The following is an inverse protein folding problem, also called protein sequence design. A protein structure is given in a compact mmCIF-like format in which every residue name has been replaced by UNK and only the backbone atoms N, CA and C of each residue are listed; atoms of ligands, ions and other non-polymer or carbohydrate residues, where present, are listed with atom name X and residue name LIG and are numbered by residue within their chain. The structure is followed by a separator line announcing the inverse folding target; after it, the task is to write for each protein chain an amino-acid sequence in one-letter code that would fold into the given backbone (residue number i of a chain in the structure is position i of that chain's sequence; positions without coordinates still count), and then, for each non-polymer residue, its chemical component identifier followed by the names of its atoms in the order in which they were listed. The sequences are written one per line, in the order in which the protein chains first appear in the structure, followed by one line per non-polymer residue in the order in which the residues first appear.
data_IF_285120061066
#
_entry.id   IF_285120061066
#
_cell.length_a   1.000
_cell.length_b   1.000
_cell.length_c   1.000
_cell.angle_alpha   90.00
_cell.angle_beta   90.00
_cell.angle_gamma   90.00
#
_symmetry.space_group_name_H-M   'P 1'
#
loop_
_entity.id
_entity.type
_entity.pdbx_description
1 polymer ?
#
# COMPACT_ATOMS: atom_id res chain seq x y z
N UNK A 1 -13.36 -23.98 5.99
CA UNK A 1 -13.77 -22.93 6.45
C UNK A 1 -13.84 -22.70 7.80
N UNK A 2 -14.62 -22.79 8.63
CA UNK A 2 -14.91 -22.59 10.26
C UNK A 2 -13.49 -22.19 10.79
N UNK A 3 -12.55 -23.32 10.50
CA UNK A 3 -10.86 -23.16 11.29
C UNK A 3 -10.43 -22.22 10.48
N UNK A 4 -10.56 -21.65 9.61
CA UNK A 4 -9.77 -20.35 8.62
C UNK A 4 -10.43 -19.38 9.57
N UNK A 5 -11.32 -19.25 9.31
CA UNK A 5 -12.48 -18.01 10.13
C UNK A 5 -12.33 -17.74 11.64
N UNK A 6 -12.13 -18.46 12.52
CA UNK A 6 -11.85 -18.51 13.94
C UNK A 6 -10.01 -18.11 14.29
N UNK A 7 -9.37 -18.27 13.41
CA UNK A 7 -8.00 -17.91 13.41
C UNK A 7 -8.01 -16.32 12.83
N UNK A 8 -8.70 -15.76 11.88
CA UNK A 8 -9.29 -14.82 11.78
C UNK A 8 -9.56 -13.93 13.05
N UNK A 9 -10.37 -13.87 12.99
CA UNK A 9 -11.18 -13.78 14.28
C UNK A 9 -10.19 -13.42 15.56
N UNK A 10 -9.08 -14.62 15.73
CA UNK A 10 -8.08 -14.20 16.76
C UNK A 10 -6.99 -13.56 16.64
N UNK A 11 -6.43 -13.65 15.25
CA UNK A 11 -5.72 -11.99 15.18
C UNK A 11 -6.67 -10.75 15.38
N UNK A 12 -7.71 -10.80 14.27
CA UNK A 12 -8.69 -9.23 15.04
C UNK A 12 -8.66 -8.98 16.10
N UNK A 13 -8.89 -10.42 17.21
CA UNK A 13 -8.62 -9.91 18.47
C UNK A 13 -7.44 -9.47 19.26
N UNK A 14 -6.61 -10.00 18.65
CA UNK A 14 -5.03 -9.74 19.36
C UNK A 14 -4.46 -8.50 18.99
N UNK A 15 -5.00 -8.38 17.80
CA UNK A 15 -4.76 -6.91 17.40
C UNK A 15 -5.81 -5.51 17.65
N UNK A 16 -7.19 -5.72 18.36
CA UNK A 16 -7.66 -4.78 18.80
C UNK A 16 -8.62 -4.10 17.61
N UNK A 17 -8.88 -4.55 16.55
CA UNK A 17 -10.09 -4.63 15.28
C UNK A 17 -11.31 -5.38 15.99
N UNK A 18 -10.80 -6.10 17.04
CA UNK A 18 -12.58 -7.04 17.52
C UNK A 18 -12.51 -7.14 19.04
N UNK A 19 -13.06 -6.73 19.72
CA UNK A 19 -13.36 -7.09 20.92
C UNK A 19 -14.03 -7.81 21.30
N UNK A 20 -14.31 -8.40 22.59
CA UNK A 20 -15.07 -9.63 23.39
C UNK A 20 -15.05 -10.76 22.56
N UNK A 21 -16.05 -12.10 23.58
CA UNK A 21 -15.67 -13.41 23.07
C UNK A 21 -15.97 -13.68 21.46
N UNK A 22 -15.45 -14.82 20.71
CA UNK A 22 -15.25 -15.12 19.86
C UNK A 22 -16.63 -15.91 19.48
N UNK A 23 -17.44 -15.59 20.51
CA UNK A 23 -19.11 -16.10 20.20
C UNK A 23 -20.03 -15.04 20.53
N UNK A 24 -19.36 -13.65 20.96
CA UNK A 24 -19.90 -12.48 20.23
C UNK A 24 -19.33 -11.18 19.92
N UNK A 25 -18.42 -11.17 18.79
CA UNK A 25 -17.71 -10.20 18.46
C UNK A 25 -18.01 -8.99 18.66
N UNK A 26 -17.28 -7.77 19.28
CA UNK A 26 -17.77 -6.40 18.59
C UNK A 26 -16.60 -5.57 17.98
N UNK A 27 -16.98 -5.01 16.90
CA UNK A 27 -16.38 -4.48 15.92
C UNK A 27 -15.79 -3.20 16.96
N UNK A 28 -14.66 -2.84 16.51
CA UNK A 28 -14.18 -2.23 17.48
C UNK A 28 -13.96 -0.33 16.26
N UNK A 29 -13.75 0.64 16.87
CA UNK A 29 -13.42 1.80 15.80
C UNK A 29 -12.24 1.96 14.85
N UNK A 30 -11.28 0.83 15.28
CA UNK A 30 -10.02 0.44 14.11
C UNK A 30 -11.13 -0.91 13.30
N UNK A 31 -11.39 -1.68 13.72
CA UNK A 31 -12.39 -2.90 12.75
C UNK A 31 -13.48 -2.21 11.74
N UNK A 32 -13.67 -0.93 11.93
CA UNK A 32 -14.85 -0.13 11.31
C UNK A 32 -13.66 0.05 10.04
N UNK A 33 -12.69 1.07 10.70
CA UNK A 33 -12.04 1.50 9.49
C UNK A 33 -11.47 0.13 8.75
N UNK A 34 -10.87 -0.59 9.31
CA UNK A 34 -10.69 -1.85 8.60
C UNK A 34 -11.77 -2.26 7.17
N UNK A 35 -12.83 -2.32 7.97
CA UNK A 35 -13.82 -2.55 7.06
C UNK A 35 -14.13 -2.15 5.82
N UNK A 36 -13.48 -1.28 5.23
CA UNK A 36 -13.52 0.66 4.58
C UNK A 36 -12.01 0.09 3.90
N UNK A 37 -11.56 -0.96 3.72
CA UNK A 37 -10.17 -1.05 2.89
C UNK A 37 -10.81 -2.47 2.23
N UNK A 38 -10.86 -2.61 0.77
CA UNK A 38 -11.02 -3.41 0.07
C UNK A 38 -9.61 -3.80 -0.84
N UNK A 39 -8.27 -5.25 -0.26
CA UNK A 39 -7.52 -5.25 -0.07
C UNK A 39 -7.09 -6.33 0.17
N UNK A 40 -5.88 -7.04 -0.51
CA UNK A 40 -5.25 -8.30 0.16
C UNK A 40 -4.28 -7.64 1.36
N UNK A 41 -3.85 -6.45 0.99
CA UNK A 41 -3.47 -5.94 2.05
C UNK A 41 -4.03 -4.94 3.32
N UNK A 42 -5.26 -5.33 3.15
CA UNK A 42 -6.30 -4.51 3.99
C UNK A 42 -6.00 -3.94 5.73
N UNK A 43 -5.09 -5.16 5.94
CA UNK A 43 -4.85 -5.19 7.43
C UNK A 43 -3.80 -4.45 7.40
N UNK A 44 -2.80 -4.77 6.99
CA UNK A 44 -1.44 -4.05 6.75
C UNK A 44 -1.87 -1.95 6.74
N UNK A 45 -2.88 -1.83 5.53
CA UNK A 45 -2.88 -0.32 5.73
C UNK A 45 -3.93 -0.25 6.54
N UNK A 46 -4.54 -0.76 7.26
CA UNK A 46 -5.22 -0.48 8.24
C UNK A 46 -3.93 0.02 9.90
N UNK A 47 -3.29 -0.96 9.65
CA UNK A 47 -2.11 -0.79 10.62
C UNK A 47 -1.55 0.85 10.37
N UNK A 48 -1.20 1.15 9.24
CA UNK A 48 -0.46 2.36 8.65
C UNK A 48 -1.13 3.68 8.72
N UNK A 49 -2.36 2.98 8.91
CA UNK A 49 -3.47 4.34 8.82
C UNK A 49 -3.36 5.00 10.44
N UNK A 50 -3.85 3.57 11.54
CA UNK A 50 -4.18 3.49 13.32
C UNK A 50 -2.94 4.42 13.68
N UNK A 51 -1.57 3.36 13.29
CA UNK A 51 0.07 4.04 13.92
C UNK A 51 0.63 5.30 13.37
N UNK A 52 -0.23 5.61 12.36
CA UNK A 52 0.04 7.15 11.82
C UNK A 52 1.26 7.04 10.61
N UNK A 53 2.04 5.94 9.90
CA UNK A 53 3.29 5.22 9.52
C UNK A 53 2.66 6.13 8.61
N UNK A 54 1.80 6.90 8.29
CA UNK A 54 1.82 7.78 6.66
C UNK A 54 1.52 9.04 6.79
N UNK A 55 1.21 9.37 8.38
CA UNK A 55 0.77 10.98 8.38
C UNK A 55 2.10 11.85 8.04
N UNK A 56 2.04 12.81 7.42
CA UNK A 56 3.00 14.44 6.88
C UNK A 56 3.20 14.29 5.64
N UNK A 57 3.03 13.10 4.84
CA UNK A 57 3.32 12.76 3.85
C UNK A 57 2.94 13.71 2.46
N UNK A 58 3.50 14.55 1.45
CA UNK A 58 3.14 14.69 0.67
C UNK A 58 2.66 13.84 -0.66
N UNK A 59 1.07 14.58 -1.66
CA UNK A 59 0.62 13.69 -2.35
C UNK A 59 1.71 12.50 -2.76
N UNK A 60 2.59 12.77 -3.83
CA UNK A 60 3.51 12.14 -4.49
C UNK A 60 4.32 10.56 -3.61
N UNK A 61 4.13 11.01 -2.09
CA UNK A 61 4.98 10.38 -1.27
C UNK A 61 4.00 9.56 -1.06
N UNK A 62 2.62 9.81 -0.47
CA UNK A 62 1.83 8.61 -0.22
C UNK A 62 1.52 7.68 -1.05
N UNK A 63 1.41 8.62 -2.53
CA UNK A 63 1.60 7.61 -4.30
C UNK A 63 2.76 6.43 -3.84
N UNK A 64 3.71 7.11 -3.36
CA UNK A 64 4.67 6.07 -3.61
C UNK A 64 4.68 5.09 -2.30
N UNK A 65 4.24 5.41 -0.96
CA UNK A 65 4.25 3.95 0.20
C UNK A 65 3.36 3.29 -0.74
N UNK A 66 1.91 3.87 -0.99
CA UNK A 66 0.61 3.08 -1.40
C UNK A 66 0.91 2.18 -2.32
N UNK A 67 1.96 2.59 -3.07
CA UNK A 67 1.86 1.55 -4.80
C UNK A 67 2.77 0.21 -3.85
N UNK A 68 3.50 0.40 -3.41
CA UNK A 68 4.69 -0.71 -2.56
C UNK A 68 3.93 -1.55 -2.05
N UNK A 69 2.61 -1.31 -1.62
CA UNK A 69 1.06 -2.06 -0.73
C UNK A 69 0.66 -3.19 -1.70
N UNK A 70 0.37 -2.30 -2.99
CA UNK A 70 -0.25 -2.86 -4.05
C UNK A 70 0.85 -3.38 -5.26
N UNK A 71 1.85 -3.05 -5.40
CA UNK A 71 2.60 -3.12 -7.07
C UNK A 71 3.17 -5.18 -6.53
N UNK A 72 3.20 -5.47 -7.66
CA UNK A 72 3.97 -7.04 -7.32
C UNK A 72 5.13 -6.98 -8.51
N UNK A 73 6.10 -7.41 -8.32
CA UNK A 73 7.16 -7.48 -9.35
C UNK A 73 7.02 -8.67 -9.88
N UNK A 74 7.18 -9.00 -11.18
CA UNK A 74 6.98 -10.29 -12.41
C UNK A 74 8.43 -11.25 -12.02
N UNK A 75 8.14 -12.47 -11.40
CA UNK A 75 9.50 -13.58 -11.28
C UNK A 75 10.58 -12.71 -10.06
N UNK A 76 10.54 -14.16 -9.54
CA UNK A 76 11.57 -13.70 -8.22
C UNK A 76 12.62 -14.05 -8.27
N UNK A 77 13.24 -13.45 -7.21
CA UNK A 77 14.41 -13.85 -6.61
C UNK A 77 15.79 -13.55 -7.11
N UNK A 78 16.16 -12.27 -8.11
CA UNK A 78 16.85 -11.40 -8.50
C UNK A 78 17.81 -10.64 -6.94
N UNK A 79 18.80 -10.60 -6.71
CA UNK A 79 19.12 -9.87 -5.83
C UNK A 79 18.84 -8.41 -5.96
N UNK A 80 17.68 -7.64 -5.56
CA UNK A 80 17.67 -6.25 -5.94
C UNK A 80 18.33 -5.22 -4.96
N UNK A 81 17.92 -4.18 -5.22
CA UNK A 81 18.46 -3.33 -4.32
C UNK A 81 18.09 -3.51 -2.81
N UNK A 82 18.60 -3.01 -1.70
CA UNK A 82 17.61 -2.95 -0.36
C UNK A 82 16.66 -2.09 -0.60
N UNK A 83 15.42 -2.48 0.09
CA UNK A 83 14.64 -2.22 0.00
C UNK A 83 14.65 -0.84 0.80
N UNK A 84 13.86 0.53 -0.12
CA UNK A 84 13.86 1.11 0.14
C UNK A 84 15.27 2.86 -0.32
N UNK A 85 16.41 1.83 -0.36
CA UNK A 85 17.52 3.02 -1.53
C UNK A 85 17.84 3.72 -2.31
N UNK A 86 16.79 3.64 -3.12
CA UNK A 86 16.98 5.01 -3.71
C UNK A 86 15.17 5.37 -3.97
N UNK A 87 14.85 5.70 -2.97
CA UNK A 87 13.56 6.67 -2.25
C UNK A 87 13.68 7.59 -2.27
N UNK A 88 13.10 8.70 -3.67
CA UNK A 88 13.22 10.03 -3.85
C UNK A 88 13.71 11.09 -2.61
N UNK A 89 12.52 10.70 -1.30
CA UNK A 89 12.46 11.62 -0.40
C UNK A 89 12.82 11.00 1.28
N UNK A 90 13.51 11.26 2.10
CA UNK A 90 13.56 10.82 3.07
C UNK A 90 12.28 10.29 4.05
N UNK A 91 11.37 11.40 3.65
CA UNK A 91 9.99 11.26 4.54
C UNK A 91 9.50 9.97 3.80
N UNK A 92 9.59 9.80 2.57
CA UNK A 92 8.66 8.38 2.03
C UNK A 92 9.65 7.34 2.42
N UNK A 93 11.05 7.27 2.53
CA UNK A 93 11.72 6.37 2.94
C UNK A 93 11.73 5.54 4.53
N UNK A 94 11.64 6.86 5.33
CA UNK A 94 10.67 6.60 6.78
C UNK A 94 9.42 5.67 6.66
N UNK A 95 8.46 6.39 5.81
CA UNK A 95 7.32 5.34 5.72
C UNK A 95 7.30 4.31 5.39
N UNK A 96 7.73 3.98 4.18
CA UNK A 96 8.12 2.89 3.58
C UNK A 96 8.85 1.59 4.65
N UNK A 97 10.12 2.71 5.62
CA UNK A 97 10.33 1.68 6.55
C UNK A 97 9.65 1.50 7.53
N UNK A 98 8.69 1.92 8.23
CA UNK A 98 7.50 1.83 9.17
C UNK A 98 6.71 0.93 7.97
N UNK A 99 6.26 1.05 7.23
CA UNK A 99 5.16 0.07 6.57
C UNK A 99 6.01 -1.44 6.36
N UNK A 100 7.10 -1.61 6.02
CA UNK A 100 7.70 -2.74 6.35
C UNK A 100 7.63 -3.45 7.38
N UNK A 101 8.32 -2.89 8.29
CA UNK A 101 7.96 -3.34 10.25
C UNK A 101 7.18 -3.80 10.10
N UNK A 102 5.77 -2.94 10.19
CA UNK A 102 4.51 -3.47 10.39
C UNK A 102 3.99 -4.62 9.44
N UNK A 103 4.66 -4.66 8.40
CA UNK A 103 4.44 -5.87 7.47
C UNK A 103 5.53 -7.09 8.05
N UNK A 104 6.66 -7.23 8.38
CA UNK A 104 7.06 -8.07 9.03
C UNK A 104 6.37 -8.56 10.79
N UNK A 105 6.09 -7.74 11.22
CA UNK A 105 5.49 -7.96 12.69
C UNK A 105 4.19 -8.57 12.28
N UNK A 106 2.79 -8.10 11.37
CA UNK A 106 2.16 -8.32 11.01
C UNK A 106 1.63 -10.02 10.44
N UNK A 107 3.07 -10.49 9.61
CA UNK A 107 3.02 -11.63 8.94
C UNK A 107 3.58 -12.51 10.06
N UNK A 108 4.21 -11.99 11.41
CA UNK A 108 4.94 -12.92 11.97
C UNK A 108 3.86 -13.62 12.97
N UNK A 109 2.79 -13.00 12.97
CA UNK A 109 1.24 -12.73 13.77
C UNK A 109 0.56 -14.11 13.08
N UNK A 110 0.26 -13.51 11.77
CA UNK A 110 -0.42 -14.53 10.86
C UNK A 110 0.11 -15.94 10.45
N UNK A 111 1.31 -15.74 10.93
CA UNK A 111 2.25 -17.19 11.19
C UNK A 111 1.72 -17.93 12.37
N UNK A 112 1.62 -17.15 13.51
CA UNK A 112 1.72 -17.99 15.15
C UNK A 112 0.33 -18.58 15.23
N UNK A 113 -1.14 -17.60 14.17
CA UNK A 113 -2.18 -17.99 14.08
C UNK A 113 -2.19 -19.00 13.24
N UNK A 114 -1.39 -19.40 11.99
CA UNK A 114 -1.26 -20.45 11.19
C UNK A 114 -1.83 -19.95 10.33
N UNK A 115 -2.03 -19.05 9.42
CA UNK A 115 -3.02 -17.88 8.40
C UNK A 115 -2.06 -18.20 7.37
N UNK A 116 -1.82 -18.10 6.33
CA UNK A 116 -0.80 -17.89 5.05
C UNK A 116 -0.38 -16.31 5.41
N UNK A 117 0.67 -16.33 5.30
CA UNK A 117 1.14 -14.70 5.50
C UNK A 117 1.04 -13.80 4.13
N UNK A 118 0.64 -12.98 4.66
CA UNK A 118 0.36 -11.40 3.83
C UNK A 118 1.90 -11.24 3.09
N UNK A 119 1.93 -10.65 1.59
CA UNK A 119 2.62 -10.45 0.85
C UNK A 119 3.35 -9.24 1.12
N UNK A 120 4.51 -9.41 0.89
CA UNK A 120 6.02 -8.04 1.87
C UNK A 120 5.65 -7.13 0.73
N UNK A 121 5.53 -5.74 1.29
CA UNK A 121 5.72 -4.47 0.03
C UNK A 121 6.87 -4.92 -0.40
N UNK A 122 6.42 -3.82 -1.79
CA UNK A 122 7.44 -4.25 -3.06
C UNK A 122 7.81 -2.75 -3.47
N UNK A 123 9.00 -2.05 -3.35
CA UNK A 123 9.29 -0.77 -3.47
C UNK A 123 9.46 -0.46 -5.14
N UNK A 124 9.27 -1.50 -6.27
CA UNK A 124 9.74 -1.84 -7.83
C UNK A 124 8.79 -0.48 -8.23
N UNK A 125 7.69 0.06 -7.68
CA UNK A 125 7.00 1.22 -8.43
C UNK A 125 6.71 2.45 -7.67
N UNK A 126 7.73 2.55 -6.52
CA UNK A 126 7.39 3.62 -5.95
C UNK A 126 8.13 4.85 -6.71
N UNK A 127 9.44 4.88 -7.28
CA UNK A 127 10.22 5.59 -7.97
C UNK A 127 9.05 6.14 -9.25
N UNK A 128 8.44 5.43 -10.16
CA UNK A 128 7.99 5.58 -11.35
C UNK A 128 6.68 6.17 -11.13
N UNK A 129 5.56 6.07 -9.87
CA UNK A 129 4.83 6.42 -9.56
C UNK A 129 4.67 7.57 -8.96
N UNK A 130 5.81 8.00 -8.13
CA UNK A 130 6.41 9.22 -7.53
C UNK A 130 6.70 10.28 -8.62
N UNK A 131 7.29 9.74 -9.45
CA UNK A 131 8.00 10.73 -10.58
C UNK A 131 6.65 11.01 -12.06
N UNK A 132 5.61 10.72 -11.77
CA UNK A 132 4.41 10.53 -12.44
C UNK A 132 3.53 11.27 -11.45
N UNK A 133 2.97 11.74 -10.81
CA UNK A 133 2.58 11.82 -9.21
C UNK A 133 3.34 13.61 -9.46
N UNK A 134 4.27 13.87 -9.99
CA UNK A 134 5.09 14.89 -9.34
C UNK A 134 4.99 15.95 -11.15
N UNK A 135 5.43 14.84 -12.07
CA UNK A 135 5.91 15.61 -13.28
C UNK A 135 4.59 15.49 -14.70
N UNK A 136 3.59 14.13 -14.49
CA UNK A 136 2.69 13.54 -15.73
C UNK A 136 3.61 13.57 -16.87
N UNK A 137 4.75 13.41 -16.57
CA UNK A 137 5.90 12.92 -18.01
C UNK A 137 6.17 11.45 -17.96
N UNK A 138 5.36 10.44 -19.09
CA UNK A 138 4.96 9.26 -19.14
C UNK A 138 6.48 8.64 -18.84
N UNK A 139 7.16 9.67 -20.59
CA UNK A 139 8.40 9.02 -20.95
C UNK A 139 9.80 9.09 -19.63
N UNK A 140 9.82 10.35 -18.71
CA UNK A 140 10.35 10.08 -17.45
C UNK A 140 9.90 9.17 -16.35
N UNK A 141 8.67 9.02 -16.04
CA UNK A 141 8.31 7.83 -15.25
C UNK A 141 8.95 6.94 -15.79
N UNK A 142 8.53 6.33 -17.04
CA UNK A 142 9.28 5.18 -17.85
C UNK A 142 10.72 4.50 -17.21
N UNK A 143 11.65 6.18 -17.38
CA UNK A 143 12.58 5.91 -17.24
C UNK A 143 13.09 5.79 -16.21
N UNK A 144 12.50 5.48 -14.74
CA UNK A 144 12.71 5.88 -13.69
C UNK A 144 12.77 4.43 -13.18
N UNK A 145 11.94 3.42 -13.64
CA UNK A 145 11.68 1.71 -13.39
C UNK A 145 13.14 1.07 -13.65
N UNK A 146 14.34 1.88 -15.29
CA UNK A 146 14.93 1.10 -15.25
C UNK A 146 16.36 0.96 -14.84
N UNK A 147 15.84 2.13 -13.92
CA UNK A 147 17.11 2.26 -12.82
C UNK A 147 17.00 0.42 -11.64
N UNK A 148 15.97 0.04 -11.83
CA UNK A 148 16.26 -1.12 -10.30
C UNK A 148 17.21 -2.40 -11.73
N UNK A 149 17.38 -2.33 -12.64
CA UNK A 149 18.44 -3.63 -12.77
C UNK A 149 16.83 -4.91 -13.28
N UNK A 150 15.74 -4.72 -13.11
CA UNK A 150 14.98 -5.69 -13.40
C UNK A 150 14.89 -6.97 -14.46
N UNK A 151 16.02 -6.43 -15.72
CA UNK A 151 16.23 -7.14 -16.64
C UNK A 151 14.40 -6.92 -17.73
N UNK A 152 13.21 -6.40 -17.41
CA UNK A 152 12.77 -5.96 -18.10
C UNK A 152 11.77 -4.30 -17.51
N UNK A 153 11.78 -4.22 -19.13
CA UNK A 153 11.34 -2.46 -19.16
C UNK A 153 9.72 -2.61 -18.48
N UNK A 154 9.57 -1.69 -17.62
CA UNK A 154 8.24 -1.34 -17.15
C UNK A 154 7.17 -1.07 -18.85
N UNK A 155 6.63 -1.79 -19.08
CA UNK A 155 5.62 -1.89 -20.24
C UNK A 155 4.56 -0.71 -19.84
N UNK A 156 4.05 -0.18 -20.92
CA UNK A 156 3.17 1.10 -20.62
C UNK A 156 1.51 0.34 -19.89
N UNK A 157 1.05 -0.58 -20.73
CA UNK A 157 -0.08 -1.07 -20.46
C UNK A 157 0.02 -1.83 -18.76
N UNK A 158 1.40 -2.32 -18.46
CA UNK A 158 1.54 -2.19 -16.76
C UNK A 158 1.66 -1.28 -16.10
N UNK A 159 2.19 0.00 -16.68
CA UNK A 159 2.12 1.21 -15.90
C UNK A 159 0.74 1.67 -15.81
N UNK A 160 -0.52 1.75 -16.89
CA UNK A 160 -1.52 2.40 -16.70
C UNK A 160 -2.65 1.37 -15.75
N UNK A 161 -2.33 -0.16 -15.64
CA UNK A 161 -2.91 -1.35 -15.06
C UNK A 161 -2.48 -0.41 -13.27
N UNK A 162 -0.79 -0.76 -12.75
CA UNK A 162 -0.63 -0.55 -11.08
C UNK A 162 -1.48 1.32 -10.95
N UNK A 163 -1.08 2.32 -11.92
CA UNK A 163 -1.96 3.58 -11.61
C UNK A 163 -3.05 2.84 -10.88
N UNK A 164 -3.96 2.55 -12.03
CA UNK A 164 -5.77 2.29 -11.60
C UNK A 164 -5.34 1.49 -9.91
N UNK A 165 -4.78 0.41 -9.70
CA UNK A 165 -4.89 -0.30 -8.14
C UNK A 165 -3.87 0.75 -7.31
N UNK A 166 -3.33 1.81 -7.68
CA UNK A 166 -3.14 2.78 -6.47
C UNK A 166 -4.08 4.18 -6.31
N UNK A 167 -4.76 4.18 -7.50
CA UNK A 167 -5.53 5.39 -7.51
C UNK A 167 -6.99 4.37 -6.53
N UNK A 168 -7.49 3.30 -6.66
CA UNK A 168 -8.50 2.82 -6.01
C UNK A 168 -8.01 2.74 -4.50
N UNK A 169 -6.50 2.06 -3.93
CA UNK A 169 -6.18 1.91 -2.76
C UNK A 169 -6.48 3.72 -2.63
N UNK A 170 -5.86 4.87 -3.12
CA UNK A 170 -5.94 6.18 -2.74
C UNK A 170 -7.02 6.17 -2.39
N UNK A 171 -7.72 6.02 -3.09
CA UNK A 171 -9.73 6.42 -3.01
C UNK A 171 -9.93 5.69 -1.66
N UNK A 172 -9.92 4.28 -1.37
CA UNK A 172 -9.62 3.42 0.24
C UNK A 172 -9.47 4.45 1.24
N UNK A 173 -7.93 4.66 1.08
CA UNK A 173 -7.43 5.59 2.33
C UNK A 173 -8.47 6.99 2.78
N UNK A 174 -8.58 7.41 1.30
CA UNK A 174 -9.11 8.89 1.58
C UNK A 174 -10.56 9.05 2.33
N UNK A 175 -11.21 7.55 2.28
CA UNK A 175 -12.22 7.28 2.80
C UNK A 175 -12.14 6.44 4.26
N UNK A 176 -11.24 5.79 4.66
CA UNK A 176 -10.89 5.34 5.99
C UNK A 176 -10.38 6.06 6.54
N UNK A 177 -9.56 6.52 6.61
CA UNK A 177 -8.27 7.32 7.30
C UNK A 177 -8.86 8.37 8.22
N UNK A 178 -9.02 8.40 9.86
CA UNK A 178 -9.05 8.77 10.71
C UNK A 178 -8.68 10.55 10.59
N UNK A 179 -7.39 10.80 10.18
CA UNK A 179 -6.67 11.84 9.86
C UNK A 179 -7.21 12.61 8.93
N UNK A 180 -7.36 14.16 9.15
CA UNK A 180 -8.34 14.72 7.71
C UNK A 180 -7.03 15.27 6.57
N UNK A 181 -6.15 15.62 7.43
CA UNK A 181 -5.12 16.39 6.67
C UNK A 181 -4.47 15.01 5.54
N UNK A 182 -4.68 14.02 5.60
CA UNK A 182 -3.91 12.75 5.20
C UNK A 182 -5.58 12.27 4.20
N UNK A 183 -6.41 12.18 4.48
CA UNK A 183 -7.42 12.44 3.42
C UNK A 183 -7.52 13.39 2.49
N UNK A 184 -6.87 14.80 2.70
CA UNK A 184 -6.86 15.48 1.96
C UNK A 184 -5.54 15.36 0.56
N UNK A 185 -4.41 15.23 1.52
CA UNK A 185 -3.56 14.49 0.77
C UNK A 185 -3.70 13.25 -0.32
N UNK A 186 -4.74 12.51 0.09
CA UNK A 186 -5.09 11.12 -0.80
C UNK A 186 -5.33 11.95 -2.44
N UNK A 187 -6.91 12.76 -1.88
CA UNK A 187 -7.85 12.86 -2.54
C UNK A 187 -6.46 13.48 -3.67
N UNK A 188 -5.92 14.68 -3.30
CA UNK A 188 -4.83 15.52 -4.14
C UNK A 188 -3.78 14.15 -4.53
N UNK A 189 -3.32 13.38 -4.47
CA UNK A 189 -3.06 12.29 -4.76
C UNK A 189 -3.43 11.75 -6.25
N UNK A 190 -4.68 11.31 -5.40
CA UNK A 190 -5.40 10.97 -6.83
C UNK A 190 -5.40 11.64 -7.73
N UNK A 191 -5.48 13.14 -8.08
CA UNK A 191 -5.95 14.06 -8.97
C UNK A 191 -4.27 14.07 -9.80
N UNK A 192 -3.35 14.01 -8.86
CA UNK A 192 -2.07 14.49 -9.85
C UNK A 192 -1.75 12.92 -10.58
N UNK A 193 -2.29 11.65 -10.00
CA UNK A 193 -1.99 9.94 -11.26
C UNK A 193 -3.15 10.52 -11.81
N UNK A 194 -4.56 10.79 -11.80
CA UNK A 194 -5.57 10.75 -12.86
C UNK A 194 -5.45 12.09 -13.84
N UNK A 195 -4.26 11.95 -14.79
CA UNK A 195 -4.16 12.37 -15.70
C UNK A 195 -3.70 11.72 -17.11
N UNK A 196 -3.53 12.59 -18.25
CA UNK A 196 -2.91 11.59 -19.51
C UNK A 196 -3.37 10.53 -19.83
N UNK A 197 -2.39 9.55 -20.21
CA UNK A 197 -3.36 8.10 -20.47
C UNK A 197 -3.29 7.42 -19.15
N UNK A 198 -3.65 7.89 -18.40
CA UNK A 198 -4.27 7.16 -17.13
C UNK A 198 -5.84 7.65 -16.93
N UNK A 199 -6.13 9.23 -17.66
CA UNK A 199 -6.86 9.29 -17.83
C UNK A 199 -7.81 8.97 -18.85
N UNK A 200 -7.28 8.45 -19.48
CA UNK A 200 -7.85 8.05 -20.85
C UNK A 200 -8.37 7.06 -21.18
N UNK A 201 -7.78 5.88 -20.39
CA UNK A 201 -7.80 4.70 -19.96
C UNK A 201 -9.47 4.11 -19.30
N UNK A 202 -9.79 5.55 -18.66
CA UNK A 202 -10.40 5.34 -17.67
C UNK A 202 -12.58 5.88 -17.96
N UNK A 203 -12.39 5.26 -19.38
CA UNK A 203 -13.74 5.07 -20.50
C UNK A 203 -14.09 3.75 -20.84
#
# INVERSE_FOLDING_TARGET
MARTFDRFVGLLTEREFIDGPATDPVVTDDGRLLARIYSESDLLVAECLRTGAWEGLKPAELAGVVSAVVYETRGGDGQGAPFGADVPTPRLRQALTQTSRLSTTLRADEQAHRITPSREPDDGFVRVIYRWSRTGDLAAALAAADVNGSGSPLLAGDFVRWCRQVLDLLDQVRNAAPNPELRATAKRAIGDIRRGVVAVDAG
#
